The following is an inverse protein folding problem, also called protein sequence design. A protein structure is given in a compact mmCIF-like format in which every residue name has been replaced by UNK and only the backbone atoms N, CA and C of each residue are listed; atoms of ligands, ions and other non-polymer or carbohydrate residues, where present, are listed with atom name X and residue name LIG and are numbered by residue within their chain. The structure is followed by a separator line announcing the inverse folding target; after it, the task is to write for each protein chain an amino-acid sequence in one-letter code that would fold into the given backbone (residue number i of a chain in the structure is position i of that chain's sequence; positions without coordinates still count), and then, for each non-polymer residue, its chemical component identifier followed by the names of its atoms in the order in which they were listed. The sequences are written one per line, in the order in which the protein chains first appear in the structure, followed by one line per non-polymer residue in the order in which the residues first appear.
data_IF_137752203403
#
_entry.id   IF_137752203403
#
_cell.length_a   1.000
_cell.length_b   1.000
_cell.length_c   1.000
_cell.angle_alpha   90.00
_cell.angle_beta   90.00
_cell.angle_gamma   90.00
#
_symmetry.space_group_name_H-M   'P 1'
#
loop_
_entity.id
_entity.type
_entity.pdbx_description
1 polymer ?
#
# COMPACT_ATOMS: atom_id res chain seq x y z
N UNK A 1 -27.04 1.75 -11.35
CA UNK A 1 -25.83 1.86 -9.72
C UNK A 1 -24.80 1.55 -9.74
N UNK A 2 -23.63 2.01 -9.52
CA UNK A 2 -22.42 1.98 -10.45
C UNK A 2 -21.87 0.21 -10.02
N UNK A 3 -21.42 -0.40 -11.03
CA UNK A 3 -21.08 -1.44 -11.95
C UNK A 3 -19.61 -1.76 -10.71
N UNK A 4 -19.76 -2.62 -9.55
CA UNK A 4 -18.42 -3.21 -9.30
C UNK A 4 -17.98 -4.21 -9.24
N UNK A 5 -17.40 -4.13 -10.51
CA UNK A 5 -16.19 -5.47 -11.42
C UNK A 5 -15.43 -6.02 -10.37
N UNK A 6 -16.46 -7.09 -10.25
CA UNK A 6 -15.57 -7.90 -9.52
C UNK A 6 -14.28 -8.76 -11.29
N UNK A 7 -13.44 -8.27 -11.27
CA UNK A 7 -12.23 -8.82 -11.61
C UNK A 7 -11.17 -9.72 -10.60
N UNK A 8 -11.51 -11.07 -10.56
CA UNK A 8 -10.92 -12.08 -10.11
C UNK A 8 -10.35 -12.23 -10.90
N UNK A 9 -8.83 -11.73 -10.92
CA UNK A 9 -7.68 -12.60 -11.84
C UNK A 9 -7.00 -13.38 -11.33
N UNK A 10 -7.02 -14.92 -11.07
CA UNK A 10 -6.00 -15.41 -10.79
C UNK A 10 -5.05 -15.66 -11.45
N UNK A 11 -3.70 -15.06 -11.25
CA UNK A 11 -2.55 -15.20 -11.86
C UNK A 11 -1.15 -14.80 -11.91
N UNK A 12 -0.04 -15.99 -11.44
CA UNK A 12 1.28 -15.81 -10.95
C UNK A 12 1.47 -15.63 -10.01
N UNK A 13 2.73 -16.74 -9.69
CA UNK A 13 3.21 -16.77 -8.29
C UNK A 13 4.38 -15.72 -8.21
N UNK A 14 4.53 -14.40 -9.17
CA UNK A 14 5.40 -13.72 -9.30
C UNK A 14 5.60 -12.77 -8.07
N UNK A 15 6.57 -12.80 -7.30
CA UNK A 15 7.21 -11.79 -6.44
C UNK A 15 6.51 -10.54 -6.23
N UNK A 16 5.66 -10.53 -5.47
CA UNK A 16 5.20 -8.74 -5.83
C UNK A 16 6.19 -8.14 -5.25
N UNK A 17 6.97 -7.03 -5.97
CA UNK A 17 7.99 -6.18 -5.46
C UNK A 17 7.34 -5.06 -5.06
N UNK A 18 6.81 -4.98 -3.68
CA UNK A 18 6.37 -3.63 -3.33
C UNK A 18 7.74 -3.31 -2.04
N UNK A 19 8.03 -1.90 -2.89
CA UNK A 19 8.86 -1.54 -2.13
C UNK A 19 8.72 0.36 -0.94
N UNK A 20 8.95 -0.52 0.01
CA UNK A 20 8.62 1.06 1.14
C UNK A 20 9.42 2.51 0.63
N UNK A 21 8.39 3.28 0.80
CA UNK A 21 9.31 4.64 0.23
C UNK A 21 9.14 5.45 1.90
N UNK A 22 10.84 5.40 2.04
CA UNK A 22 11.40 6.50 2.77
C UNK A 22 11.89 8.13 2.93
N UNK A 23 10.79 8.84 2.56
CA UNK A 23 11.18 10.66 2.49
C UNK A 23 10.67 11.16 3.40
N UNK A 24 10.69 12.43 3.82
CA UNK A 24 10.43 13.28 4.19
C UNK A 24 8.76 13.49 4.23
N UNK A 25 8.62 13.92 3.64
CA UNK A 25 6.90 13.78 2.87
C UNK A 25 6.10 12.24 3.10
N UNK A 26 6.98 11.04 3.24
CA UNK A 26 6.62 10.04 3.60
C UNK A 26 5.95 9.46 5.01
N UNK A 27 7.04 10.08 5.92
CA UNK A 27 7.12 9.99 7.18
C UNK A 27 6.29 10.75 7.79
N UNK A 28 6.25 12.12 7.14
CA UNK A 28 5.02 12.96 7.45
C UNK A 28 3.60 12.71 7.43
N UNK A 29 3.15 11.73 6.24
CA UNK A 29 2.18 11.09 5.76
C UNK A 29 1.99 9.96 7.11
N UNK A 30 2.96 9.60 7.40
CA UNK A 30 2.60 8.34 8.64
C UNK A 30 2.49 9.08 9.66
N UNK A 31 3.20 9.97 10.36
CA UNK A 31 2.73 10.34 11.38
C UNK A 31 1.00 11.30 11.42
N UNK A 32 0.84 11.75 9.78
CA UNK A 32 -0.60 13.18 10.56
C UNK A 32 -1.36 12.49 9.55
N UNK A 33 -1.25 11.18 8.99
CA UNK A 33 -2.32 10.63 8.33
C UNK A 33 -2.86 9.39 8.55
N UNK A 34 -1.99 8.81 9.01
CA UNK A 34 -1.80 7.38 9.33
C UNK A 34 -1.52 6.42 8.36
N UNK A 35 -0.71 6.94 6.97
CA UNK A 35 -0.86 6.43 5.63
C UNK A 35 0.68 6.04 5.12
N UNK A 36 1.36 4.77 4.60
CA UNK A 36 2.21 4.30 4.43
C UNK A 36 2.30 4.01 3.31
N UNK A 37 3.35 4.51 2.87
CA UNK A 37 4.06 4.74 1.00
C UNK A 37 4.96 3.69 0.72
N UNK A 38 4.30 3.35 -0.57
CA UNK A 38 5.19 2.09 -1.55
C UNK A 38 5.23 2.61 -2.57
N UNK A 39 6.20 1.89 -3.48
CA UNK A 39 6.84 1.80 -5.08
C UNK A 39 6.28 0.59 -5.47
N UNK A 40 5.66 0.14 -6.64
CA UNK A 40 5.43 -0.94 -7.46
C UNK A 40 5.30 -1.00 -8.42
N UNK A 41 5.04 -1.78 -9.62
CA UNK A 41 5.22 -1.41 -11.13
C UNK A 41 3.97 -1.05 -11.27
N UNK A 42 3.52 -0.75 -12.72
CA UNK A 42 2.58 -0.09 -12.99
C UNK A 42 1.12 -0.95 -13.06
N UNK A 43 1.57 -2.11 -13.70
CA UNK A 43 0.32 -3.13 -13.96
C UNK A 43 0.09 -3.58 -12.98
N UNK A 44 0.29 -3.84 -11.76
CA UNK A 44 -0.66 -4.30 -10.21
C UNK A 44 -1.58 -3.53 -10.21
N UNK A 45 -2.85 -4.22 -10.21
CA UNK A 45 -4.03 -3.63 -9.79
C UNK A 45 -4.05 -3.69 -7.95
N UNK A 46 -4.99 -2.00 -7.64
CA UNK A 46 -5.43 -2.14 -6.80
C UNK A 46 -5.80 -3.50 -5.58
N UNK A 47 -6.46 -3.93 -6.13
CA UNK A 47 -7.50 -5.20 -5.05
C UNK A 47 -5.84 -6.05 -4.89
N UNK A 48 -4.97 -6.40 -5.56
CA UNK A 48 -4.05 -7.68 -5.36
C UNK A 48 -2.96 -6.37 -4.48
N UNK A 49 -2.53 -5.77 -4.44
CA UNK A 49 -2.09 -4.21 -3.53
C UNK A 49 -2.41 -4.58 -2.23
N UNK A 50 -3.56 -4.53 -2.15
CA UNK A 50 -4.31 -4.87 -0.73
C UNK A 50 -4.34 -5.90 -0.46
N UNK A 51 -4.46 -6.96 -0.73
CA UNK A 51 -4.47 -7.82 -0.03
C UNK A 51 -3.27 -8.76 0.19
N UNK A 52 -1.92 -8.28 -0.53
CA UNK A 52 -0.68 -8.31 0.02
C UNK A 52 0.22 -7.48 1.18
N UNK A 53 -0.75 -6.44 0.81
CA UNK A 53 -0.28 -5.40 1.82
C UNK A 53 -0.83 -6.52 3.21
N UNK A 54 -2.16 -6.07 3.03
CA UNK A 54 -2.71 -6.76 4.17
C UNK A 54 -2.44 -8.02 4.66
N UNK A 55 -2.01 -9.41 3.90
CA UNK A 55 -1.38 -10.60 4.22
C UNK A 55 0.10 -10.46 4.58
N UNK A 56 0.73 -9.89 4.12
CA UNK A 56 1.88 -9.35 4.60
C UNK A 56 2.21 -8.82 6.23
N UNK A 57 1.74 -7.82 6.08
CA UNK A 57 1.99 -6.98 7.30
C UNK A 57 1.12 -7.03 8.27
N UNK A 58 0.12 -8.58 7.94
CA UNK A 58 -1.17 -8.26 9.17
C UNK A 58 -1.99 -6.91 9.70
N UNK A 59 -1.90 -6.27 8.73
CA UNK A 59 -2.64 -4.85 9.00
C UNK A 59 -4.14 -4.91 8.32
N UNK A 60 -5.10 -3.84 9.17
CA UNK A 60 -6.44 -3.36 8.29
C UNK A 60 -6.12 -2.11 7.34
N UNK A 61 -6.55 -2.12 6.55
CA UNK A 61 -6.48 -1.31 5.14
C UNK A 61 -7.26 -0.54 5.42
N UNK A 62 -7.55 0.84 5.50
CA UNK A 62 -9.02 1.82 5.59
C UNK A 62 -9.18 1.98 4.26
N UNK A 63 -8.17 2.74 3.66
CA UNK A 63 -8.28 3.21 2.25
C UNK A 63 -7.07 3.28 0.99
N UNK A 64 -6.91 3.52 -0.04
CA UNK A 64 -6.03 3.01 -1.13
C UNK A 64 -5.73 3.85 -2.26
N UNK A 65 -5.02 4.44 -2.18
CA UNK A 65 -4.96 5.55 -3.38
C UNK A 65 -3.59 4.98 -4.39
N UNK A 66 -3.53 5.38 -5.00
CA UNK A 66 -2.49 5.34 -6.07
C UNK A 66 -2.11 6.26 -6.97
N UNK A 67 -0.54 6.39 -7.38
CA UNK A 67 -0.37 7.83 -8.31
C UNK A 67 0.81 7.02 -9.24
N UNK A 68 0.90 6.94 -10.76
CA UNK A 68 1.57 6.41 -11.75
C UNK A 68 2.59 7.50 -11.78
N UNK A 69 3.79 7.19 -11.88
CA UNK A 69 4.58 8.92 -12.57
C UNK A 69 5.24 7.99 -13.12
N UNK A 70 5.46 7.92 -14.30
CA UNK A 70 6.14 6.97 -15.70
C UNK A 70 6.32 5.93 -15.51
N UNK A 71 7.20 5.46 -15.61
CA UNK A 71 7.34 3.84 -14.91
C UNK A 71 6.75 3.38 -13.80
N UNK A 72 7.20 3.71 -12.71
CA UNK A 72 6.41 3.82 -10.93
C UNK A 72 5.21 3.82 -10.60
N UNK A 73 4.86 2.86 -9.75
CA UNK A 73 3.34 3.27 -9.19
C UNK A 73 3.48 3.67 -7.74
N UNK A 74 3.46 4.28 -7.22
CA UNK A 74 3.51 4.84 -5.52
C UNK A 74 1.99 4.64 -5.31
N UNK A 75 1.93 3.90 -4.07
CA UNK A 75 0.81 3.73 -3.32
C UNK A 75 0.86 3.92 -2.30
N UNK A 76 -0.42 4.94 -1.75
CA UNK A 76 -0.77 5.55 -0.46
C UNK A 76 -1.17 4.27 0.28
N UNK A 77 -1.25 4.10 1.03
CA UNK A 77 -1.83 2.82 2.22
C UNK A 77 -2.25 4.22 3.23
N UNK A 78 -3.69 3.99 3.27
CA UNK A 78 -4.02 4.52 5.37
C UNK A 78 -4.80 3.07 5.44
N UNK A 79 -3.94 3.12 6.76
CA UNK A 79 -3.93 2.21 7.76
C UNK A 79 -5.69 2.41 8.36
N UNK A 80 -6.13 1.74 9.53
CA UNK A 80 -7.32 1.96 10.45
C UNK A 80 -6.84 2.54 11.30
N UNK A 81 -7.69 2.95 12.36
CA UNK A 81 -7.03 3.97 13.20
C UNK A 81 -6.34 2.99 14.68
N UNK A 82 -7.11 1.12 14.44
CA UNK A 82 -6.52 0.37 15.24
C UNK A 82 -5.35 -0.31 15.04
N UNK A 83 -4.12 0.44 13.65
CA UNK A 83 -2.82 0.04 13.43
C UNK A 83 -2.38 1.36 13.14
N UNK A 84 -1.49 1.77 13.96
CA UNK A 84 -0.94 2.58 13.72
C UNK A 84 0.29 2.84 12.53
N UNK A 85 0.56 3.22 12.00
CA UNK A 85 1.28 3.49 10.79
C UNK A 85 2.46 3.55 11.38
N UNK A 86 3.11 4.20 12.72
CA UNK A 86 4.32 4.74 12.84
C UNK A 86 4.87 3.20 13.71
N UNK A 87 4.07 2.60 14.30
CA UNK A 87 4.14 1.22 14.89
C UNK A 87 4.63 0.49 14.18
N UNK A 88 4.07 0.50 13.03
CA UNK A 88 4.27 -1.08 11.62
C UNK A 88 5.60 -0.02 10.56
N UNK A 89 5.35 0.94 10.60
CA UNK A 89 7.27 1.35 10.34
C UNK A 89 8.02 0.89 11.20
N UNK A 90 7.94 1.27 11.97
CA UNK A 90 9.08 0.94 12.93
C UNK A 90 9.15 -0.32 13.21
N UNK A 91 8.24 -1.10 13.24
CA UNK A 91 8.56 -2.49 13.12
C UNK A 91 9.04 -3.19 11.89
N UNK A 92 9.05 -2.43 10.65
CA UNK A 92 9.53 -2.26 9.60
C UNK A 92 10.98 -2.18 8.70
N UNK A 93 11.65 -1.38 10.45
CA UNK A 93 12.91 -0.70 10.32
C UNK A 93 12.90 0.53 9.15
N UNK A 94 12.07 1.75 8.57
CA UNK A 94 11.62 2.46 8.13
C UNK A 94 11.93 3.85 8.97
N UNK A 95 11.79 3.90 10.13
CA UNK A 95 12.31 4.65 10.72
C UNK A 95 12.76 4.44 12.38
#
# INVERSE_FOLDING_TARGET
MHERNKKCFNGGKDKMNIKPIVTEKAVMLIESQNVLTFETEKEKTKTEIKNEIENLFKVKIQNLRTLVQGNKKYVYVKLKKEFPAIDVATKLGLI
#
